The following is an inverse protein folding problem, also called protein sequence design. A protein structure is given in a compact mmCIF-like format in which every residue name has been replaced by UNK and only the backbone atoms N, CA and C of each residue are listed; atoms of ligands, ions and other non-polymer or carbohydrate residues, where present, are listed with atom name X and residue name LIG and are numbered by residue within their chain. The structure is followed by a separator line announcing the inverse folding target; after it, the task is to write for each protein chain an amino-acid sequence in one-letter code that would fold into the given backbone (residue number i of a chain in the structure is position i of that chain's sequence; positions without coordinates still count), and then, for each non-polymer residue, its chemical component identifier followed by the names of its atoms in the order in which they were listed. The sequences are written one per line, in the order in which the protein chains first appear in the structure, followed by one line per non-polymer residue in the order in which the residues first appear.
data_IF_795626875269
#
_entry.id   IF_795626875269
#
_cell.length_a   1.000
_cell.length_b   1.000
_cell.length_c   1.000
_cell.angle_alpha   90.00
_cell.angle_beta   90.00
_cell.angle_gamma   90.00
#
_symmetry.space_group_name_H-M   'P 1'
#
loop_
_entity.id
_entity.type
_entity.pdbx_description
1 polymer ?
#
# COMPACT_ATOMS: atom_id res chain seq x y z
N UNK A 1 -4.18 -1.93 -6.81
CA UNK A 1 -4.43 -0.37 -7.63
C UNK A 1 -4.07 0.70 -6.21
N UNK A 2 -3.14 1.50 -6.43
CA UNK A 2 -2.94 1.63 -7.83
C UNK A 2 -1.05 1.17 -7.60
N UNK A 3 -1.02 -0.08 -7.00
CA UNK A 3 0.20 -0.48 -6.54
C UNK A 3 0.71 -1.26 -8.15
N UNK A 4 -0.12 -2.36 -8.59
CA UNK A 4 -0.63 -2.36 -9.79
C UNK A 4 -1.71 -2.44 -10.46
N UNK A 5 -1.80 -1.96 -11.40
CA UNK A 5 -2.89 -1.98 -11.96
C UNK A 5 -2.98 -2.76 -13.64
N UNK A 6 -3.23 -3.99 -13.52
CA UNK A 6 -3.45 -5.14 -14.16
C UNK A 6 -4.46 -5.07 -15.47
N UNK A 7 -5.55 -4.12 -15.73
CA UNK A 7 -6.64 -3.43 -16.40
C UNK A 7 -7.09 -2.46 -16.44
N UNK A 8 -7.44 -2.01 -17.50
CA UNK A 8 -8.46 -0.93 -17.54
C UNK A 8 -7.55 0.38 -18.38
N UNK A 9 -7.60 1.25 -18.84
CA UNK A 9 -6.80 1.99 -19.34
C UNK A 9 -5.73 3.07 -18.92
N UNK A 10 -5.31 2.64 -17.37
CA UNK A 10 -3.88 2.89 -16.47
C UNK A 10 -3.32 1.44 -15.91
N UNK A 11 -4.11 0.21 -17.00
CA UNK A 11 -3.23 -0.87 -17.38
C UNK A 11 -1.57 -0.61 -17.25
N UNK A 12 -0.55 -1.28 -16.45
CA UNK A 12 0.97 -0.89 -16.26
C UNK A 12 1.41 0.70 -15.85
N UNK A 13 0.29 1.51 -15.79
CA UNK A 13 0.82 2.67 -14.78
C UNK A 13 1.01 3.17 -13.47
N UNK A 14 0.55 1.58 -12.64
CA UNK A 14 0.85 1.94 -11.19
C UNK A 14 2.45 2.23 -10.75
N UNK A 15 2.14 2.57 -9.56
CA UNK A 15 4.03 2.81 -8.63
C UNK A 15 4.88 1.55 -9.23
N UNK A 16 3.99 0.22 -8.52
CA UNK A 16 4.93 -0.88 -8.73
C UNK A 16 4.98 -1.40 -10.34
N UNK A 17 4.53 -1.16 -11.15
CA UNK A 17 4.53 -1.43 -13.03
C UNK A 17 5.50 -0.44 -13.07
N UNK A 18 5.60 0.49 -12.88
CA UNK A 18 6.50 1.54 -13.41
C UNK A 18 7.83 1.62 -12.87
N UNK A 19 8.18 1.18 -11.50
CA UNK A 19 9.41 1.22 -10.99
C UNK A 19 10.04 -0.18 -11.43
N UNK A 20 9.11 -1.27 -11.81
CA UNK A 20 9.36 -2.69 -11.87
C UNK A 20 10.19 -2.62 -13.76
N UNK A 21 9.47 -1.48 -14.68
CA UNK A 21 9.95 -0.89 -15.64
C UNK A 21 11.41 -1.03 -15.53
N UNK A 22 11.62 0.68 -14.84
CA UNK A 22 13.08 1.30 -14.61
C UNK A 22 13.90 -0.14 -14.36
N UNK A 23 13.89 -0.84 -13.32
CA UNK A 23 14.63 -2.22 -13.15
C UNK A 23 14.78 -2.92 -14.39
N UNK A 24 14.17 -3.28 -14.80
CA UNK A 24 14.04 -4.42 -16.37
C UNK A 24 14.84 -3.37 -17.28
N UNK A 25 14.68 -2.21 -17.57
CA UNK A 25 15.55 -1.16 -18.45
C UNK A 25 17.15 -1.57 -17.75
N UNK A 26 16.91 -1.18 -16.52
CA UNK A 26 18.05 -1.28 -16.14
C UNK A 26 19.17 -2.75 -16.04
N UNK A 27 18.29 -3.41 -15.91
CA UNK A 27 19.02 -4.76 -16.14
C UNK A 27 19.94 -5.00 -17.95
N UNK A 28 20.75 -4.71 -17.52
CA UNK A 28 21.31 -4.68 -19.22
C UNK A 28 21.68 -6.30 -19.90
N UNK A 29 21.39 -7.03 -20.60
CA UNK A 29 21.88 -7.70 -20.88
C UNK A 29 21.07 -9.41 -20.69
N UNK A 30 19.71 -9.30 -19.77
CA UNK A 30 18.69 -10.25 -19.37
C UNK A 30 17.64 -9.51 -20.45
N UNK A 31 17.65 -10.79 -20.77
CA UNK A 31 15.45 -10.64 -21.16
C UNK A 31 14.32 -10.92 -19.98
N UNK A 32 13.79 -9.96 -20.00
CA UNK A 32 12.41 -10.19 -19.09
C UNK A 32 11.17 -10.19 -19.59
N UNK A 33 10.12 -10.98 -19.13
CA UNK A 33 9.13 -11.28 -19.28
C UNK A 33 8.12 -10.59 -18.18
N UNK A 34 6.97 -9.88 -18.02
CA UNK A 34 5.91 -9.65 -17.34
C UNK A 34 4.96 -10.33 -17.28
N UNK A 35 4.87 -11.40 -16.12
CA UNK A 35 3.19 -11.75 -16.11
C UNK A 35 2.06 -11.20 -14.79
N UNK A 36 1.35 -11.43 -15.20
CA UNK A 36 0.20 -11.12 -13.93
C UNK A 36 -0.38 -12.60 -13.77
N UNK A 37 -0.13 -12.75 -12.46
CA UNK A 37 -1.14 -13.98 -11.49
C UNK A 37 -0.96 -13.43 -9.90
N UNK A 38 -2.03 -14.11 -9.62
CA UNK A 38 -2.72 -14.19 -8.55
C UNK A 38 -1.62 -14.52 -7.55
N UNK A 39 -1.85 -14.19 -5.61
CA UNK A 39 -0.83 -14.44 -4.72
C UNK A 39 -0.42 -15.97 -5.03
N UNK A 40 -1.43 -16.86 -4.86
CA UNK A 40 -1.47 -18.28 -4.51
C UNK A 40 -0.23 -18.63 -5.77
N UNK A 41 -0.41 -18.16 -7.07
CA UNK A 41 0.54 -18.58 -8.33
C UNK A 41 1.74 -18.27 -8.10
N UNK A 42 1.86 -16.92 -7.17
CA UNK A 42 3.15 -16.11 -7.35
C UNK A 42 4.04 -17.03 -6.30
N UNK A 43 3.47 -17.33 -5.06
CA UNK A 43 4.06 -17.73 -3.79
C UNK A 43 4.57 -19.57 -4.51
N UNK A 44 3.45 -20.20 -5.10
CA UNK A 44 3.95 -21.51 -6.07
C UNK A 44 5.29 -21.47 -6.51
N UNK A 45 5.14 -19.71 -7.88
CA UNK A 45 6.49 -19.81 -9.06
C UNK A 45 7.67 -19.65 -7.69
N UNK A 46 7.30 -18.96 -6.72
CA UNK A 46 8.76 -18.19 -5.91
C UNK A 46 9.24 -19.65 -4.99
N UNK A 47 8.54 -20.32 -4.69
CA UNK A 47 9.08 -21.93 -4.12
C UNK A 47 9.39 -23.17 -5.04
N UNK A 48 9.34 -22.49 -6.33
CA UNK A 48 10.45 -23.90 -7.26
C UNK A 48 11.65 -23.20 -7.85
N UNK A 49 12.40 -23.71 -7.84
CA UNK A 49 13.39 -23.70 -8.66
C UNK A 49 13.51 -23.18 -9.86
N UNK A 50 12.26 -21.74 -10.04
CA UNK A 50 12.33 -21.43 -11.08
C UNK A 50 12.76 -19.76 -11.14
N UNK A 51 13.12 -19.43 -12.06
CA UNK A 51 14.20 -17.55 -13.00
C UNK A 51 12.80 -16.56 -12.80
N UNK A 52 12.25 -16.68 -11.37
CA UNK A 52 11.41 -15.37 -11.31
C UNK A 52 11.25 -14.97 -10.36
N UNK A 53 10.68 -13.93 -10.14
CA UNK A 53 10.60 -12.71 -9.13
C UNK A 53 9.75 -11.92 -8.82
N UNK A 54 9.25 -11.31 -7.88
CA UNK A 54 8.23 -10.81 -7.87
C UNK A 54 8.68 -9.05 -7.09
N UNK A 55 7.91 -8.48 -7.64
CA UNK A 55 8.03 -7.19 -7.63
C UNK A 55 6.96 -5.96 -6.44
N UNK A 56 6.67 -6.74 -5.77
CA UNK A 56 5.30 -6.73 -4.60
C UNK A 56 5.71 -7.44 -2.97
N UNK A 57 6.75 -7.47 -2.73
CA UNK A 57 6.86 -8.48 -1.30
C UNK A 57 7.16 -7.48 -0.56
N UNK A 58 7.12 -7.24 0.97
CA UNK A 58 7.15 -6.94 1.79
C UNK A 58 8.75 -6.67 1.91
N UNK A 59 9.25 -5.60 2.14
CA UNK A 59 10.58 -5.08 2.64
C UNK A 59 11.19 -5.83 4.02
N UNK A 60 12.09 -6.25 4.59
CA UNK A 60 11.98 -6.67 5.78
C UNK A 60 11.47 -8.09 6.27
N UNK A 61 11.31 -8.78 5.30
CA UNK A 61 10.80 -10.29 5.75
C UNK A 61 11.87 -11.45 5.59
N UNK A 62 12.29 -11.10 6.56
CA UNK A 62 13.68 -12.38 6.60
C UNK A 62 13.26 -13.46 6.02
N UNK A 63 12.64 -14.31 5.79
CA UNK A 63 11.96 -15.17 5.48
C UNK A 63 12.46 -15.54 4.12
N UNK A 64 12.69 -14.23 3.25
CA UNK A 64 12.93 -14.07 2.07
C UNK A 64 13.94 -13.15 1.35
N UNK A 65 14.82 -13.94 0.18
CA UNK A 65 15.76 -13.04 -0.10
C UNK A 65 15.03 -11.92 -1.04
N UNK A 66 15.10 -10.56 -0.94
CA UNK A 66 14.62 -9.42 -1.13
C UNK A 66 15.62 -8.31 -1.37
N UNK A 67 15.23 -7.80 -2.58
CA UNK A 67 15.84 -6.02 -2.95
C UNK A 67 16.40 -5.29 -1.87
N UNK A 68 16.59 -4.27 -1.76
CA UNK A 68 16.85 -2.98 -1.29
C UNK A 68 15.16 -2.30 -1.45
N UNK A 69 14.74 -1.63 -0.17
CA UNK A 69 13.38 -0.72 -0.93
C UNK A 69 13.39 -0.41 -1.83
N UNK A 70 12.30 -0.59 -2.58
CA UNK A 70 11.75 -0.32 -3.80
C UNK A 70 10.67 1.14 -3.70
N UNK A 71 10.11 1.11 -2.54
CA UNK A 71 9.37 2.22 -2.37
C UNK A 71 8.67 2.14 -0.72
N UNK A 72 7.98 3.50 -0.38
CA UNK A 72 7.56 3.53 0.96
C UNK A 72 6.00 3.72 1.51
N UNK A 73 5.26 3.28 1.55
CA UNK A 73 3.67 4.09 1.38
C UNK A 73 3.58 4.22 2.93
N UNK A 74 2.92 5.39 2.96
CA UNK A 74 2.43 5.96 4.62
C UNK A 74 1.59 4.56 5.18
N UNK A 75 1.62 5.02 6.61
CA UNK A 75 0.31 3.70 7.20
C UNK A 75 -1.07 4.13 7.02
N UNK A 76 -1.64 3.14 7.29
CA UNK A 76 -3.27 3.76 6.89
C UNK A 76 -3.72 4.54 7.70
N UNK A 77 -4.42 5.17 7.12
CA UNK A 77 -5.43 6.17 7.85
C UNK A 77 -7.13 6.26 7.43
N UNK A 78 -7.66 7.00 8.68
CA UNK A 78 -9.07 6.62 8.51
C UNK A 78 -9.49 7.81 7.20
N UNK A 79 -10.50 6.82 6.58
CA UNK A 79 -11.17 7.55 5.51
C UNK A 79 -13.00 7.88 5.86
N UNK A 80 -13.00 8.72 5.72
CA UNK A 80 -14.63 9.42 6.23
C UNK A 80 -14.91 10.74 5.10
N UNK A 81 -16.29 10.51 4.87
CA UNK A 81 -16.93 11.75 4.44
C UNK A 81 -16.50 13.22 5.25
N UNK A 82 -16.03 14.27 4.18
CA UNK A 82 -16.07 15.81 4.66
C UNK A 82 -16.73 16.38 5.29
N UNK A 83 -17.91 15.81 5.43
CA UNK A 83 -19.23 16.35 6.06
C UNK A 83 -19.42 15.81 7.53
N UNK A 84 -18.92 14.72 7.57
CA UNK A 84 -18.98 13.48 9.16
C UNK A 84 -18.13 14.14 9.41
N UNK A 85 -16.96 14.74 8.95
CA UNK A 85 -15.56 15.11 10.23
C UNK A 85 -15.50 15.38 11.40
N UNK A 86 -16.68 16.25 11.64
CA UNK A 86 -17.10 16.67 12.88
C UNK A 86 -17.27 15.69 14.13
N UNK A 87 -17.46 14.26 13.63
CA UNK A 87 -17.75 12.76 14.09
C UNK A 87 -16.24 12.61 15.18
N UNK A 88 -15.36 12.57 13.95
CA UNK A 88 -13.66 12.27 14.25
C UNK A 88 -12.87 13.16 14.97
N UNK A 89 -13.67 14.39 15.65
CA UNK A 89 -12.99 15.03 16.62
C UNK A 89 -12.28 16.20 15.73
N UNK A 90 -10.98 16.60 16.09
CA UNK A 90 -10.91 18.23 15.59
C UNK A 90 -10.07 17.75 14.25
N UNK A 91 -9.72 16.66 13.73
CA UNK A 91 -9.63 16.22 12.42
C UNK A 91 -7.94 16.36 12.25
N UNK A 92 -7.13 16.36 13.37
CA UNK A 92 -5.80 16.21 13.53
C UNK A 92 -5.08 14.54 14.03
N UNK A 93 -5.83 13.91 14.67
CA UNK A 93 -5.34 12.50 15.07
C UNK A 93 -6.86 11.70 15.86
N UNK A 94 -7.13 10.67 15.45
CA UNK A 94 -8.56 9.91 16.16
C UNK A 94 -7.72 8.49 16.83
N UNK A 95 -8.13 8.30 17.52
CA UNK A 95 -8.01 7.01 18.46
C UNK A 95 -8.77 6.07 17.57
N UNK A 96 -8.56 5.07 17.16
CA UNK A 96 -9.14 3.62 16.90
C UNK A 96 -9.89 3.19 17.66
N UNK A 97 -9.49 3.06 18.62
CA UNK A 97 -9.77 2.40 20.27
C UNK A 97 -11.59 3.38 20.50
N UNK A 98 -11.33 4.34 20.65
CA UNK A 98 -12.29 5.29 20.96
C UNK A 98 -13.46 5.47 20.12
N UNK A 99 -12.81 5.24 18.59
CA UNK A 99 -14.36 4.91 17.49
C UNK A 99 -14.47 3.72 18.08
N UNK A 100 -14.04 2.57 18.30
CA UNK A 100 -14.65 1.24 18.05
C UNK A 100 -15.81 1.12 19.21
N UNK A 101 -15.14 1.49 20.49
CA UNK A 101 -15.91 2.28 21.60
C UNK A 101 -17.22 2.82 21.76
N UNK A 102 -17.22 3.76 20.48
CA UNK A 102 -18.43 4.12 19.73
C UNK A 102 -19.37 3.56 19.14
N UNK A 103 -20.06 2.88 19.60
CA UNK A 103 -21.51 2.11 18.69
C UNK A 103 -22.13 2.72 17.97
N UNK A 104 -22.23 4.09 17.90
CA UNK A 104 -23.07 4.89 17.15
C UNK A 104 -22.34 4.88 15.16
N UNK A 105 -21.12 4.92 15.70
CA UNK A 105 -19.92 4.97 14.49
C UNK A 105 -19.84 3.56 13.50
N UNK A 106 -20.23 3.33 12.48
CA UNK A 106 -20.12 2.03 12.24
C UNK A 106 -18.68 2.28 11.44
N UNK A 107 -17.85 0.81 11.56
CA UNK A 107 -16.45 0.64 10.55
C UNK A 107 -16.82 -0.31 9.25
N UNK A 108 -16.47 -0.07 8.99
CA UNK A 108 -16.39 -0.53 7.45
C UNK A 108 -15.30 -1.60 6.93
N UNK A 109 -14.93 -2.56 6.60
CA UNK A 109 -14.12 -3.58 6.53
C UNK A 109 -14.07 -4.36 5.55
N UNK A 110 -12.85 -5.09 4.94
CA UNK A 110 -13.19 -6.30 4.17
C UNK A 110 -12.53 -7.70 5.43
N UNK A 111 -13.28 -8.71 5.08
CA UNK A 111 -13.18 -9.69 5.47
C UNK A 111 -12.00 -10.48 5.67
N UNK A 112 -11.38 -10.66 6.38
CA UNK A 112 -9.94 -10.82 7.06
C UNK A 112 -9.25 -9.64 6.35
N UNK A 113 -9.51 -8.89 6.40
CA UNK A 113 -8.47 -7.64 6.56
C UNK A 113 -7.58 -7.10 7.67
N UNK A 114 -6.28 -7.07 7.00
CA UNK A 114 -5.08 -7.12 7.92
C UNK A 114 -4.40 -5.33 7.86
N UNK A 115 -4.37 -4.71 8.81
CA UNK A 115 -3.80 -3.22 8.62
C UNK A 115 -2.38 -2.80 9.67
N UNK A 116 -1.89 -4.51 9.97
CA UNK A 116 -0.63 -3.96 10.82
C UNK A 116 -1.07 -4.44 11.97
N UNK A 117 0.33 -4.81 13.01
CA UNK A 117 0.18 -5.25 14.11
C UNK A 117 -0.47 -4.43 15.29
N UNK A 118 -0.40 -2.74 15.16
CA UNK A 118 -0.63 -1.65 16.27
C UNK A 118 -2.33 -1.64 15.70
N UNK A 119 -2.76 -1.49 14.49
CA UNK A 119 -4.31 -1.84 14.44
C UNK A 119 -4.80 -3.11 14.23
N UNK A 120 -4.22 -4.24 14.27
CA UNK A 120 -5.21 -5.38 14.87
C UNK A 120 -5.07 -5.74 15.56
N UNK A 121 -4.03 -5.46 16.45
CA UNK A 121 -4.04 -5.40 18.00
C UNK A 121 -5.40 -4.75 19.07
N UNK A 122 -5.39 -3.93 18.37
CA UNK A 122 -6.79 -2.87 18.71
C UNK A 122 -8.36 -4.00 18.36
N UNK A 123 -8.05 -3.94 16.56
CA UNK A 123 -9.11 -4.80 16.14
C UNK A 123 -9.86 -5.83 16.79
N UNK A 124 -8.86 -7.12 17.39
CA UNK A 124 -8.98 -8.10 17.35
C UNK A 124 -9.58 -8.10 19.26
N UNK A 125 -9.17 -6.34 20.36
CA UNK A 125 -10.17 -6.60 21.41
C UNK A 125 -11.78 -6.21 21.14
N UNK A 126 -12.40 -5.74 20.01
CA UNK A 126 -13.54 -5.68 19.43
C UNK A 126 -13.97 -6.49 18.15
N UNK A 127 -13.48 -7.28 18.50
CA UNK A 127 -13.84 -8.53 17.74
C UNK A 127 -14.93 -9.20 17.58
N UNK A 128 -15.96 -9.17 16.92
CA UNK A 128 -17.80 -9.11 17.10
C UNK A 128 -18.42 -8.12 17.02
N UNK A 129 -18.10 -7.04 17.33
CA UNK A 129 -18.89 -6.16 17.55
C UNK A 129 -19.47 -5.54 16.62
N UNK A 130 -21.05 -5.27 17.16
CA UNK A 130 -21.60 -5.04 16.38
C UNK A 130 -21.83 -3.83 15.17
N UNK A 131 -21.13 -2.76 15.58
CA UNK A 131 -20.36 -1.46 15.08
C UNK A 131 -19.44 -1.61 13.49
N UNK A 132 -18.62 -2.98 13.52
CA UNK A 132 -18.01 -3.22 12.70
C UNK A 132 -18.60 -4.29 11.44
N UNK A 133 -18.71 -3.39 10.36
CA UNK A 133 -19.61 -4.30 9.41
C UNK A 133 -17.79 -4.87 8.41
N UNK A 134 -18.10 -5.96 8.29
CA UNK A 134 -17.10 -6.78 7.27
C UNK A 134 -17.95 -7.05 6.04
N UNK A 135 -16.99 -7.02 4.98
CA UNK A 135 -17.85 -6.76 3.29
C UNK A 135 -16.76 -8.35 3.16
N UNK A 136 -17.03 -9.25 2.11
CA UNK A 136 -16.52 -10.24 1.49
C UNK A 136 -16.84 -9.94 -0.18
N UNK A 137 -16.21 -10.12 -1.15
CA UNK A 137 -16.60 -10.20 -2.61
C UNK A 137 -14.83 -9.57 -3.35
N UNK A 138 -15.35 -9.67 -4.53
CA UNK A 138 -13.97 -9.23 -5.08
C UNK A 138 -13.96 -8.07 -5.82
N UNK A 139 -14.58 -7.09 -5.50
CA UNK A 139 -14.48 -5.36 -5.49
C UNK A 139 -14.57 -4.78 -3.91
N UNK A 140 -14.40 -5.32 -3.21
CA UNK A 140 -14.05 -4.67 -1.90
C UNK A 140 -14.49 -3.37 -1.30
N UNK A 141 -13.27 -3.01 -1.70
CA UNK A 141 -13.05 -1.42 -1.55
C UNK A 141 -13.97 -0.52 -2.12
N UNK A 142 -14.35 -0.66 -3.62
CA UNK A 142 -15.22 0.07 -4.51
C UNK A 142 -16.37 -0.34 -3.71
N UNK A 143 -17.07 -1.54 -3.23
CA UNK A 143 -17.84 -1.59 -2.32
C UNK A 143 -18.43 -0.93 -1.09
N UNK A 144 -17.70 -1.19 -0.51
CA UNK A 144 -17.23 -0.50 0.93
C UNK A 144 -17.08 1.01 0.98
N UNK A 145 -16.40 1.69 -0.31
CA UNK A 145 -16.49 3.22 -0.54
C UNK A 145 -17.90 3.74 -1.05
N UNK A 146 -18.69 2.49 -1.57
CA UNK A 146 -20.02 3.06 -2.27
C UNK A 146 -20.87 2.85 -0.89
N UNK A 147 -20.55 2.19 0.31
CA UNK A 147 -21.28 2.24 1.25
C UNK A 147 -21.02 3.68 2.52
N UNK A 148 -19.90 3.98 2.20
CA UNK A 148 -19.43 5.34 2.91
C UNK A 148 -20.31 6.60 2.03
N UNK A 149 -20.16 6.51 0.87
CA UNK A 149 -20.85 7.12 0.36
C UNK A 149 -22.84 7.68 0.49
N UNK A 150 -23.36 6.28 0.86
CA UNK A 150 -24.31 6.13 0.87
C UNK A 150 -24.37 6.00 2.66
N UNK A 151 -23.68 6.26 3.55
CA UNK A 151 -23.97 6.47 4.89
C UNK A 151 -23.87 5.02 5.73
N UNK A 152 -23.99 4.65 5.03
CA UNK A 152 -24.50 2.69 5.32
C UNK A 152 -23.18 2.04 6.34
N UNK A 153 -21.88 3.15 6.08
CA UNK A 153 -20.69 3.13 7.11
C UNK A 153 -20.43 4.51 7.43
N UNK A 154 -20.10 4.90 8.53
CA UNK A 154 -19.09 5.71 9.04
C UNK A 154 -17.75 6.02 8.54
N UNK A 155 -16.96 4.83 8.39
CA UNK A 155 -15.50 5.31 8.52
C UNK A 155 -15.02 4.14 7.46
N UNK A 156 -13.93 4.14 6.83
CA UNK A 156 -13.25 3.07 6.40
C UNK A 156 -11.44 3.02 7.10
N UNK A 157 -10.73 2.17 7.02
CA UNK A 157 -9.24 2.43 7.12
C UNK A 157 -8.38 1.51 5.78
N UNK A 158 -7.94 2.62 5.54
CA UNK A 158 -7.35 2.36 3.87
C UNK A 158 -5.98 3.12 3.86
N UNK A 159 -5.07 3.02 2.85
CA UNK A 159 -4.17 3.52 2.64
C UNK A 159 -4.65 4.51 1.69
N UNK A 160 -4.04 5.68 1.87
CA UNK A 160 -4.85 7.03 1.21
C UNK A 160 -4.12 6.82 -0.33
N UNK A 161 -3.45 6.81 -0.84
CA UNK A 161 -3.08 6.12 -2.54
C UNK A 161 -4.23 5.09 -2.61
N UNK A 162 -4.51 3.93 -2.20
CA UNK A 162 -5.21 3.20 -2.65
C UNK A 162 -6.68 4.19 -2.76
N UNK A 163 -7.50 4.48 -1.43
CA UNK A 163 -8.51 5.35 -1.75
C UNK A 163 -8.22 6.52 -2.27
N UNK A 164 -7.68 7.23 -2.73
CA UNK A 164 -7.77 7.72 -3.88
C UNK A 164 -7.71 7.98 -5.57
N UNK A 165 -7.38 6.42 -5.49
CA UNK A 165 -7.20 5.71 -6.66
C UNK A 165 -8.67 5.60 -6.88
N UNK A 166 -9.08 5.07 -6.10
CA UNK A 166 -10.90 3.96 -6.21
C UNK A 166 -11.72 5.58 -6.10
N UNK A 167 -11.61 5.91 -5.48
CA UNK A 167 -12.52 7.40 -5.11
C UNK A 167 -11.98 8.17 -6.40
N UNK A 168 -11.37 8.68 -6.43
CA UNK A 168 -11.25 9.49 -8.42
C UNK A 168 -12.07 8.61 -8.95
N UNK A 169 -12.65 7.23 -9.41
CA UNK A 169 -12.97 6.55 -10.44
C UNK A 169 -14.29 6.69 -10.30
N UNK A 170 -14.38 6.95 -8.99
CA UNK A 170 -16.09 6.79 -8.32
C UNK A 170 -16.53 8.59 -8.75
N UNK A 171 -15.94 9.35 -8.83
CA UNK A 171 -16.26 10.73 -8.85
C UNK A 171 -16.53 11.15 -7.09
N UNK A 172 -16.22 10.73 -5.78
CA UNK A 172 -16.03 11.09 -4.66
C UNK A 172 -14.97 11.39 -4.10
N UNK A 173 -13.74 11.41 -4.51
CA UNK A 173 -12.85 11.83 -3.79
C UNK A 173 -12.64 13.10 -3.18
N UNK A 174 -13.45 14.12 -3.61
CA UNK A 174 -13.44 15.28 -3.27
C UNK A 174 -14.40 15.54 -1.98
N UNK A 175 -14.98 14.44 -1.70
CA UNK A 175 -16.21 14.65 -0.58
C UNK A 175 -15.57 13.82 0.33
N UNK A 176 -14.32 13.34 0.19
CA UNK A 176 -13.52 12.59 1.34
C UNK A 176 -12.71 13.36 2.03
N UNK A 177 -11.91 13.08 3.43
CA UNK A 177 -10.67 13.67 4.09
C UNK A 177 -10.26 12.18 4.78
N UNK A 178 -9.03 12.07 4.83
CA UNK A 178 -8.05 11.48 5.44
C UNK A 178 -7.85 11.89 6.66
N UNK A 179 -8.12 11.08 7.79
CA UNK A 179 -7.74 11.50 9.38
C UNK A 179 -6.25 10.46 9.45
N UNK A 180 -5.36 11.01 10.32
CA UNK A 180 -4.52 10.15 11.05
C UNK A 180 -4.92 9.54 12.08
N UNK A 181 -4.30 8.35 12.33
CA UNK A 181 -4.61 7.15 13.63
C UNK A 181 -4.12 7.42 14.33
N UNK A 182 -3.96 7.57 15.55
CA UNK A 182 -3.09 7.95 16.68
C UNK A 182 -2.32 6.15 17.00
N UNK A 183 -3.15 5.29 17.17
CA UNK A 183 -2.46 3.48 17.40
C UNK A 183 -1.41 3.46 16.27
N UNK A 184 -1.28 3.94 15.25
CA UNK A 184 0.02 3.65 13.74
C UNK A 184 0.38 4.82 13.66
N UNK A 185 0.50 6.23 14.20
CA UNK A 185 0.92 7.50 13.64
C UNK A 185 2.69 7.40 13.84
N UNK A 186 3.57 6.40 14.91
CA UNK A 186 4.66 6.36 15.03
C UNK A 186 4.95 4.74 14.55
N UNK A 187 3.95 3.75 13.34
CA UNK A 187 4.15 2.83 12.87
C UNK A 187 5.63 3.39 11.36
N UNK A 188 6.39 2.75 11.49
CA UNK A 188 7.20 2.68 10.17
C UNK A 188 6.27 2.11 8.54
N UNK A 189 6.83 3.22 7.89
CA UNK A 189 5.60 2.79 6.76
C UNK A 189 6.41 1.60 6.02
N UNK A 190 4.88 1.29 5.30
CA UNK A 190 5.61 -0.42 4.55
C UNK A 190 6.25 0.15 3.54
N UNK A 191 7.17 -0.74 3.62
CA UNK A 191 8.57 -0.74 2.44
C UNK A 191 7.70 -1.88 1.38
N UNK A 192 7.90 -1.45 0.21
CA UNK A 192 8.32 -2.25 -0.68
C UNK A 192 9.36 -3.32 -1.57
N UNK A 193 9.44 -3.92 -2.07
CA UNK A 193 10.96 -4.92 -2.33
C UNK A 193 10.40 -6.09 -3.67
N UNK A 194 11.75 -6.41 -4.40
CA UNK A 194 11.65 -7.60 -5.65
C UNK A 194 11.99 -8.21 -4.59
N UNK A 195 11.43 -9.66 -3.94
CA UNK A 195 11.50 -11.06 -3.66
C UNK A 195 11.69 -12.14 -4.87
N UNK A 196 13.28 -12.62 -4.79
CA UNK A 196 13.48 -14.13 -6.01
C UNK A 196 13.61 -14.97 -5.03
N UNK A 197 13.46 -16.49 -5.50
CA UNK A 197 13.78 -17.59 -5.01
C UNK A 197 15.23 -17.40 -4.19
N UNK A 198 15.72 -18.15 -3.50
CA UNK A 198 17.00 -18.40 -2.80
C UNK A 198 17.81 -18.79 -3.19
N UNK A 199 17.99 -18.91 -4.54
CA UNK A 199 18.72 -20.05 -5.15
C UNK A 199 20.10 -18.92 -5.77
N UNK A 200 21.46 -19.48 -6.50
CA UNK A 200 22.59 -18.90 -6.67
C UNK A 200 21.86 -17.80 -7.68
N UNK A 201 21.42 -18.31 -8.96
CA UNK A 201 20.74 -17.24 -9.50
C UNK A 201 19.83 -15.68 -8.73
N UNK A 202 18.91 -16.35 -8.06
CA UNK A 202 18.39 -15.39 -7.07
C UNK A 202 19.14 -14.04 -6.84
N UNK A 203 20.01 -14.90 -5.99
CA UNK A 203 21.04 -14.00 -4.84
C UNK A 203 21.07 -13.47 -6.06
N UNK A 204 22.26 -13.67 -7.27
CA UNK A 204 22.79 -12.65 -8.16
C UNK A 204 22.05 -12.09 -8.78
N UNK A 205 20.69 -11.99 -8.87
CA UNK A 205 19.45 -11.19 -9.74
C UNK A 205 19.41 -10.14 -8.77
N UNK A 206 19.01 -10.27 -7.64
CA UNK A 206 18.92 -9.20 -6.28
C UNK A 206 20.23 -8.56 -6.54
N UNK A 207 21.59 -9.00 -6.32
CA UNK A 207 22.41 -7.71 -6.62
C UNK A 207 22.25 -6.81 -7.71
N UNK A 208 22.33 -7.49 -8.54
CA UNK A 208 21.90 -6.37 -9.74
C UNK A 208 20.37 -5.79 -9.65
N UNK A 209 19.80 -6.07 -9.47
CA UNK A 209 18.40 -5.00 -9.49
C UNK A 209 18.85 -4.06 -7.80
N UNK A 210 19.77 -4.19 -6.90
CA UNK A 210 20.32 -3.30 -5.73
C UNK A 210 21.06 -2.60 -6.87
N UNK A 211 21.91 -3.06 -7.53
CA UNK A 211 22.66 -1.96 -8.03
C UNK A 211 22.13 -0.94 -8.85
N UNK A 212 21.01 -1.32 -9.74
CA UNK A 212 19.94 -0.81 -10.92
C UNK A 212 18.57 0.17 -9.99
N UNK A 213 18.97 0.06 -8.42
CA UNK A 213 17.71 0.45 -7.39
C UNK A 213 18.88 1.74 -7.08
N UNK A 214 19.77 1.55 -6.50
CA UNK A 214 21.00 2.73 -6.18
C UNK A 214 20.75 3.91 -7.32
N UNK A 215 21.00 3.32 -8.07
CA UNK A 215 21.03 4.43 -9.84
C UNK A 215 19.54 5.06 -9.88
N UNK A 216 18.53 4.46 -10.06
CA UNK A 216 17.26 4.78 -10.17
C UNK A 216 16.58 5.62 -9.03
N UNK A 217 16.53 5.61 -7.90
CA UNK A 217 15.87 5.80 -6.95
C UNK A 217 16.13 7.08 -6.58
N UNK A 218 16.90 7.77 -6.75
CA UNK A 218 17.51 9.70 -6.85
C UNK A 218 17.27 10.09 -8.13
N UNK A 219 16.57 9.20 -9.09
CA UNK A 219 15.96 10.21 -10.22
C UNK A 219 14.77 10.83 -10.48
N UNK A 220 14.88 11.74 -11.03
CA UNK A 220 13.65 13.01 -11.37
C UNK A 220 12.55 11.82 -11.67
N UNK A 221 12.68 10.72 -13.11
CA UNK A 221 11.65 9.87 -13.05
C UNK A 221 11.01 9.17 -11.83
N UNK A 222 12.29 8.38 -11.60
CA UNK A 222 11.46 8.30 -10.15
C UNK A 222 10.55 9.13 -8.96
N UNK A 223 10.82 9.43 -8.79
CA UNK A 223 10.67 10.98 -7.66
C UNK A 223 8.88 11.07 -8.48
N UNK A 224 9.03 11.19 -9.85
CA UNK A 224 7.81 11.51 -10.43
C UNK A 224 6.61 10.47 -10.22
N UNK A 225 6.92 9.03 -10.16
CA UNK A 225 6.24 7.86 -9.71
C UNK A 225 5.43 7.99 -8.35
N UNK A 226 6.46 8.22 -7.49
CA UNK A 226 5.93 8.79 -6.03
C UNK A 226 5.10 9.76 -5.86
N UNK A 227 5.25 11.21 -7.06
CA UNK A 227 4.16 12.52 -6.66
C UNK A 227 3.07 12.12 -7.57
N UNK A 228 2.68 11.08 -8.47
CA UNK A 228 1.97 11.29 -9.21
C UNK A 228 0.72 9.96 -8.46
N UNK A 229 1.19 9.64 -7.72
CA UNK A 229 0.10 8.36 -6.74
C UNK A 229 0.20 8.50 -5.36
N UNK A 230 1.57 8.85 -4.58
CA UNK A 230 1.74 9.16 -3.36
C UNK A 230 1.52 10.40 -2.15
N UNK A 231 2.35 11.44 -2.96
CA UNK A 231 2.45 12.36 -1.90
C UNK A 231 1.23 13.68 -2.80
N UNK A 232 -0.01 13.43 -1.79
CA UNK A 232 -0.98 14.39 -1.39
C UNK A 232 -0.48 15.75 -1.35
N UNK A 233 -1.07 17.27 -2.50
CA UNK A 233 -0.80 18.45 -2.01
C UNK A 233 -0.91 18.57 -0.43
N UNK A 234 0.23 19.50 -0.16
CA UNK A 234 0.58 19.99 1.13
C UNK A 234 1.35 18.88 1.84
N UNK A 235 1.61 17.58 1.64
CA UNK A 235 2.15 16.51 2.87
C UNK A 235 3.44 16.18 2.10
N UNK A 236 4.07 17.19 0.65
CA UNK A 236 5.06 16.36 0.31
C UNK A 236 6.36 16.39 1.23
N UNK A 237 6.83 17.31 2.15
CA UNK A 237 8.03 17.29 2.70
C UNK A 237 8.14 16.25 3.40
N UNK A 238 7.40 15.64 4.13
CA UNK A 238 7.49 14.62 5.24
C UNK A 238 6.96 13.44 4.46
N UNK A 239 6.82 13.01 3.18
CA UNK A 239 6.62 11.63 2.60
C UNK A 239 8.28 11.77 2.41
N UNK A 240 8.65 13.21 1.66
CA UNK A 240 10.03 13.09 1.54
C UNK A 240 10.99 12.61 2.35
N UNK A 241 10.73 13.38 3.26
CA UNK A 241 12.33 12.92 4.60
C UNK A 241 11.91 11.29 5.12
N UNK A 242 10.60 11.30 5.10
CA UNK A 242 10.40 9.35 5.29
C UNK A 242 10.98 8.72 4.24
N UNK A 243 10.65 9.14 3.01
CA UNK A 243 11.20 8.63 1.61
C UNK A 243 13.03 7.98 1.58
N UNK A 244 13.12 9.79 1.99
CA UNK A 244 15.07 9.69 1.94
C UNK A 244 15.33 8.46 3.09
N UNK A 245 15.01 8.38 4.42
CA UNK A 245 15.56 7.46 5.43
C UNK A 245 14.71 6.11 5.52
N UNK A 246 13.95 5.62 4.99
CA UNK A 246 13.43 4.61 4.99
C UNK A 246 13.96 3.49 3.44
N UNK A 247 13.92 4.84 2.13
CA UNK A 247 14.26 4.29 1.04
C UNK A 247 15.85 4.25 0.69
N UNK A 248 16.06 5.41 0.42
CA UNK A 248 17.47 6.27 -0.40
C UNK A 248 18.48 5.36 0.38
N UNK A 249 18.70 5.83 1.75
CA UNK A 249 19.29 5.67 2.73
C UNK A 249 20.00 4.41 2.81
N UNK A 250 18.96 3.00 2.37
CA UNK A 250 18.81 1.85 2.71
C UNK A 250 19.89 1.00 1.83
N UNK A 251 20.79 0.57 2.11
CA UNK A 251 21.31 0.08 0.65
C UNK A 251 21.87 -1.09 0.86
N UNK A 252 21.30 -1.99 2.17
CA UNK A 252 21.77 -3.35 2.21
C UNK A 252 20.40 -3.71 2.64
#
# INVERSE_FOLDING_TARGET
PPLFITKGPDKGKGIADRVQKMIINGLKGRRSETRVANASRIAWELNQDRKVCFAGEFYGNRAFLTSVPTIALPPHNLIVLKENAHLFGDGKKVSLKSLLENEKLIFGTAENRLYGPELDAVLREYAGSKNIYARSGKDTLEGLLGMLDKKRVHYLIEYPVSIRYTAEKSGIWERLTVIPIKENAEALPIRGAVRCPDTPWGRQLIQEINEVLRKIRPTPEYRRIMEDWIVAPGNGEDYWKIHEDQVLKVTE
#
